data_IF_780476112827
#
_entry.id   IF_780476112827
#
_cell.length_a   1.000
_cell.length_b   1.000
_cell.length_c   1.000
_cell.angle_alpha   90.00
_cell.angle_beta   90.00
_cell.angle_gamma   90.00
#
_symmetry.space_group_name_H-M   'P 1'
#
loop_
_entity.id
_entity.type
_entity.pdbx_description
1 polymer ?
#
# COMPACT_ATOMS: atom_id res chain seq x y z
N UNK A 1 25.80 7.31 -8.10
CA UNK A 1 25.52 8.30 -9.37
C UNK A 1 24.52 9.04 -9.06
N UNK A 2 24.07 10.36 -9.10
CA UNK A 2 23.38 10.88 -8.54
C UNK A 2 21.67 10.83 -9.81
N UNK A 3 21.39 10.16 -9.79
CA UNK A 3 19.91 10.07 -10.86
C UNK A 3 19.47 11.37 -10.56
N UNK A 4 19.60 12.66 -12.07
CA UNK A 4 18.21 13.72 -11.60
C UNK A 4 16.86 12.89 -12.37
N UNK A 5 16.45 12.83 -11.56
CA UNK A 5 14.90 12.11 -11.68
C UNK A 5 14.20 13.41 -12.79
N UNK A 6 14.00 13.28 -13.62
CA UNK A 6 13.15 14.08 -14.99
C UNK A 6 11.92 13.74 -14.59
N UNK A 7 10.93 14.96 -14.28
CA UNK A 7 9.64 15.00 -14.84
C UNK A 7 9.28 14.76 -16.08
N UNK A 8 7.95 14.07 -16.31
CA UNK A 8 7.58 13.74 -17.32
C UNK A 8 6.58 14.85 -17.11
N UNK A 9 6.60 16.01 -18.22
CA UNK A 9 6.17 16.79 -18.27
C UNK A 9 4.49 17.52 -18.86
N UNK A 10 4.48 15.86 -19.59
CA UNK A 10 2.80 15.72 -20.19
C UNK A 10 2.51 15.48 -18.91
N UNK A 11 2.62 14.06 -18.06
CA UNK A 11 2.27 13.83 -17.08
C UNK A 11 1.40 15.11 -16.06
N UNK A 12 2.81 15.81 -15.24
CA UNK A 12 2.56 16.93 -14.89
C UNK A 12 1.60 17.87 -15.54
N UNK A 13 1.42 18.22 -16.81
CA UNK A 13 0.73 19.28 -16.92
C UNK A 13 -0.91 18.82 -16.84
N UNK A 14 -1.35 17.41 -17.48
CA UNK A 14 -2.80 16.77 -17.45
C UNK A 14 -2.92 16.45 -16.03
N UNK A 15 -2.11 16.12 -14.91
CA UNK A 15 -2.26 16.23 -13.25
C UNK A 15 -2.72 17.54 -13.11
N UNK A 16 -2.19 18.42 -13.24
CA UNK A 16 -1.96 19.95 -12.59
C UNK A 16 -3.62 20.67 -13.49
N UNK A 17 -3.83 20.24 -14.07
CA UNK A 17 -5.02 20.78 -15.66
C UNK A 17 -6.52 20.17 -15.12
N UNK A 18 -6.39 18.76 -14.75
CA UNK A 18 -7.11 17.75 -13.92
C UNK A 18 -7.69 18.45 -12.97
N UNK A 19 -6.41 18.71 -12.14
CA UNK A 19 -6.84 18.97 -10.31
C UNK A 19 -7.64 20.23 -10.11
N UNK A 20 -6.98 21.57 -11.18
CA UNK A 20 -7.31 22.68 -10.93
C UNK A 20 -8.88 23.25 -12.40
N UNK A 21 -8.45 22.38 -12.82
CA UNK A 21 -9.84 22.22 -14.08
C UNK A 21 -11.17 21.79 -13.25
N UNK A 22 -11.08 20.48 -12.49
CA UNK A 22 -11.69 19.66 -11.91
C UNK A 22 -12.40 20.47 -10.65
N UNK A 23 -11.89 21.45 -9.69
CA UNK A 23 -12.15 22.15 -8.93
C UNK A 23 -12.73 23.21 -9.24
N UNK A 24 -12.80 23.82 -10.56
CA UNK A 24 -13.37 25.12 -10.90
C UNK A 24 -15.04 24.75 -11.66
N UNK A 25 -14.64 22.92 -12.11
CA UNK A 25 -15.79 22.78 -12.32
C UNK A 25 -16.72 22.10 -11.19
N UNK A 26 -16.13 21.69 -9.97
CA UNK A 26 -17.35 21.39 -8.50
C UNK A 26 -17.45 22.81 -7.87
N UNK A 27 -16.97 23.90 -7.61
CA UNK A 27 -17.16 25.30 -7.47
C UNK A 27 -18.42 25.73 -8.45
N UNK A 28 -18.06 25.94 -9.63
CA UNK A 28 -19.39 26.37 -10.44
C UNK A 28 -19.98 25.39 -10.23
N UNK A 29 -20.07 24.20 -10.41
CA UNK A 29 -21.23 23.30 -10.13
C UNK A 29 -22.18 23.67 -9.02
N UNK A 30 -21.45 23.43 -7.15
CA UNK A 30 -21.66 24.23 -6.33
C UNK A 30 -22.65 25.98 -6.26
N UNK A 31 -22.08 26.62 -7.04
CA UNK A 31 -22.47 27.84 -7.07
C UNK A 31 -23.82 28.18 -7.84
N UNK A 32 -23.78 27.42 -8.95
CA UNK A 32 -24.92 27.05 -9.85
C UNK A 32 -25.99 26.46 -8.91
N UNK A 33 -26.12 25.15 -8.07
CA UNK A 33 -26.91 24.62 -7.54
C UNK A 33 -27.43 26.11 -6.43
N UNK A 34 -26.44 26.78 -5.52
CA UNK A 34 -26.69 27.80 -4.62
C UNK A 34 -27.57 28.63 -5.00
N UNK A 35 -27.66 29.15 -6.23
CA UNK A 35 -28.44 29.77 -7.20
C UNK A 35 -30.00 29.50 -7.28
N UNK A 36 -29.64 28.28 -7.65
CA UNK A 36 -31.02 27.59 -8.00
C UNK A 36 -31.85 27.12 -6.20
N UNK A 37 -31.22 26.86 -5.01
CA UNK A 37 -31.92 26.78 -4.29
C UNK A 37 -32.49 28.41 -4.04
N UNK A 38 -31.31 29.22 -3.62
CA UNK A 38 -32.08 30.41 -3.59
C UNK A 38 -32.47 31.16 -4.24
N UNK A 39 -33.03 30.82 -5.64
CA UNK A 39 -33.51 31.60 -6.14
C UNK A 39 -34.89 31.49 -6.50
N UNK A 40 -35.39 30.03 -6.28
CA UNK A 40 -36.96 29.60 -6.13
C UNK A 40 -37.53 30.25 -4.95
N UNK A 41 -37.41 31.12 -3.92
CA UNK A 41 -37.88 31.80 -3.18
C UNK A 41 -38.77 33.30 -3.98
N UNK A 42 -37.66 33.45 -5.25
CA UNK A 42 -38.26 34.66 -6.22
C UNK A 42 -39.69 33.82 -7.34
N UNK A 43 -40.56 33.68 -7.07
CA UNK A 43 -41.69 33.08 -7.02
C UNK A 43 -42.22 33.79 -9.17
N UNK A 44 -41.82 34.38 -9.80
CA UNK A 44 -42.45 35.31 -10.81
C UNK A 44 -41.81 34.21 -12.27
N UNK A 45 -40.96 32.97 -12.27
CA UNK A 45 -40.86 32.32 -13.57
C UNK A 45 -38.98 31.53 -13.30
N UNK A 46 -39.29 30.21 -12.96
CA UNK A 46 -38.47 29.13 -12.88
C UNK A 46 -37.45 29.56 -14.50
N UNK A 47 -37.14 30.45 -14.73
CA UNK A 47 -36.11 30.29 -15.89
C UNK A 47 -35.25 29.21 -16.24
N UNK A 48 -35.61 28.02 -16.31
CA UNK A 48 -35.17 26.79 -16.76
C UNK A 48 -33.88 26.52 -18.14
N UNK A 49 -33.93 28.15 -18.66
CA UNK A 49 -32.86 28.35 -19.40
C UNK A 49 -31.82 29.15 -19.19
N UNK A 50 -32.44 29.70 -17.86
CA UNK A 50 -31.29 30.69 -17.44
C UNK A 50 -30.34 29.60 -16.68
N UNK A 51 -30.71 29.13 -15.79
CA UNK A 51 -30.59 27.43 -15.05
C UNK A 51 -29.40 26.43 -16.31
N UNK A 52 -29.95 25.71 -17.30
CA UNK A 52 -29.05 25.49 -18.29
C UNK A 52 -28.33 25.66 -18.89
N UNK A 53 -28.57 26.97 -19.32
CA UNK A 53 -27.44 28.15 -19.86
C UNK A 53 -26.08 28.40 -18.83
N UNK A 54 -26.44 28.42 -17.60
CA UNK A 54 -25.86 28.54 -16.66
C UNK A 54 -24.54 27.33 -16.26
N UNK A 55 -24.58 26.14 -16.40
CA UNK A 55 -24.44 24.99 -16.11
C UNK A 55 -23.58 24.47 -17.32
N UNK A 56 -23.71 24.74 -18.40
CA UNK A 56 -23.29 24.87 -20.21
C UNK A 56 -22.27 25.47 -19.67
N UNK A 57 -22.25 27.10 -19.63
CA UNK A 57 -21.46 28.12 -19.02
C UNK A 57 -20.43 27.45 -18.79
N UNK A 58 -20.41 27.15 -17.60
CA UNK A 58 -20.03 26.67 -16.17
C UNK A 58 -18.71 25.41 -16.82
N UNK A 59 -19.51 24.55 -17.12
CA UNK A 59 -18.31 23.47 -18.22
C UNK A 59 -17.21 24.11 -18.71
N UNK A 60 -17.80 24.80 -19.76
CA UNK A 60 -17.35 25.48 -20.99
C UNK A 60 -15.69 26.04 -20.33
N UNK A 61 -16.62 27.36 -19.44
CA UNK A 61 -15.28 28.02 -18.76
C UNK A 61 -14.60 26.85 -17.74
N UNK A 62 -15.30 25.79 -17.31
CA UNK A 62 -13.78 24.66 -16.59
C UNK A 62 -12.86 24.72 -17.52
N UNK A 63 -13.35 24.10 -18.54
CA UNK A 63 -12.43 23.56 -19.85
C UNK A 63 -11.47 24.10 -20.52
N UNK A 64 -12.15 25.41 -20.21
CA UNK A 64 -10.73 26.54 -20.63
C UNK A 64 -9.96 26.95 -19.76
N UNK A 65 -10.63 27.03 -18.63
CA UNK A 65 -9.53 27.00 -17.73
C UNK A 65 -8.32 25.85 -17.59
N UNK A 66 -8.74 24.79 -17.11
CA UNK A 66 -8.32 23.46 -17.43
C UNK A 66 -6.73 23.46 -18.97
N UNK A 67 -7.57 24.06 -19.99
CA UNK A 67 -6.62 24.30 -21.14
C UNK A 67 -5.61 25.34 -20.72
N UNK A 68 -5.86 25.90 -20.41
CA UNK A 68 -5.21 26.91 -20.09
C UNK A 68 -3.72 26.59 -18.95
N UNK A 69 -4.27 26.05 -17.47
CA UNK A 69 -3.38 25.48 -16.75
C UNK A 69 -2.81 24.14 -17.34
N UNK A 70 -3.31 23.30 -18.27
CA UNK A 70 -2.35 22.41 -19.13
C UNK A 70 -1.30 23.06 -19.38
N UNK A 71 -1.57 24.22 -20.28
CA UNK A 71 0.20 24.90 -20.64
C UNK A 71 0.92 25.41 -19.87
N UNK A 72 0.37 26.33 -19.00
CA UNK A 72 1.26 26.63 -17.76
C UNK A 72 1.78 25.24 -16.76
N UNK A 73 1.13 24.35 -16.83
CA UNK A 73 1.99 22.93 -16.47
C UNK A 73 3.10 22.82 -17.46
N UNK A 74 2.95 22.51 -18.89
CA UNK A 74 4.00 21.89 -19.78
C UNK A 74 5.30 22.63 -19.40
N UNK A 75 4.98 24.57 -19.75
CA UNK A 75 5.79 25.65 -19.38
C UNK A 75 6.51 25.18 -17.92
N UNK A 76 5.83 25.17 -16.97
CA UNK A 76 6.41 25.08 -15.75
C UNK A 76 7.57 23.37 -15.44
N UNK A 77 6.73 22.55 -15.98
CA UNK A 77 7.59 21.42 -16.51
C UNK A 77 8.63 21.43 -17.41
N UNK A 78 8.74 22.10 -18.41
CA UNK A 78 10.01 22.23 -19.21
C UNK A 78 10.98 23.33 -18.52
N UNK A 79 10.18 24.38 -17.80
CA UNK A 79 11.17 25.35 -16.74
C UNK A 79 12.07 24.39 -15.79
N UNK A 80 11.16 23.52 -14.94
CA UNK A 80 11.74 22.52 -13.95
C UNK A 80 12.96 21.94 -14.71
N UNK A 81 13.06 21.18 -15.67
CA UNK A 81 13.42 20.19 -16.28
C UNK A 81 14.82 20.87 -16.88
N UNK A 82 14.63 22.12 -17.26
CA UNK A 82 16.17 23.25 -17.97
C UNK A 82 16.77 23.29 -16.51
N UNK A 83 16.35 23.80 -15.30
CA UNK A 83 16.71 24.46 -14.21
C UNK A 83 17.57 23.13 -13.45
N UNK A 84 16.91 21.92 -13.49
CA UNK A 84 17.51 20.77 -13.36
C UNK A 84 18.99 19.89 -13.97
N UNK A 85 18.80 20.90 -14.91
CA UNK A 85 20.05 20.25 -16.00
C UNK A 85 21.21 21.18 -15.64
N UNK A 86 20.77 22.09 -15.44
CA UNK A 86 22.04 23.29 -14.58
C UNK A 86 22.40 23.41 -13.67
N UNK A 87 21.62 23.32 -12.43
CA UNK A 87 22.00 23.53 -11.03
C UNK A 87 22.07 21.62 -10.34
N UNK A 88 21.72 20.86 -11.12
CA UNK A 88 21.54 19.38 -10.44
C UNK A 88 19.98 19.62 -9.57
N UNK A 89 19.10 18.81 -9.92
CA UNK A 89 17.88 18.22 -9.50
C UNK A 89 17.67 18.44 -8.60
N UNK A 90 16.72 18.53 -8.09
CA UNK A 90 16.05 17.57 -6.36
C UNK A 90 16.69 15.97 -6.63
N UNK A 91 17.12 15.67 -5.58
CA UNK A 91 17.84 14.16 -5.33
C UNK A 91 16.77 14.01 -4.81
N UNK A 92 15.61 13.31 -4.54
CA UNK A 92 14.68 12.32 -3.76
C UNK A 92 15.32 11.05 -3.99
N UNK A 93 16.19 10.80 -2.62
CA UNK A 93 16.39 9.43 -2.75
C UNK A 93 15.29 8.37 -2.36
N UNK A 94 14.82 7.82 -3.49
CA UNK A 94 13.39 6.61 -3.35
C UNK A 94 14.51 5.64 -2.95
N UNK A 95 14.45 5.34 -2.02
CA UNK A 95 15.16 3.86 -1.79
C UNK A 95 14.29 2.95 -2.40
N UNK A 96 14.89 2.50 -3.46
CA UNK A 96 14.32 1.20 -4.00
C UNK A 96 13.44 0.24 -3.76
N UNK A 97 12.02 0.42 -3.76
CA UNK A 97 11.42 -0.63 -3.37
C UNK A 97 11.67 -1.92 -3.73
N UNK A 98 12.23 -2.08 -4.65
CA UNK A 98 12.65 -3.70 -4.92
C UNK A 98 13.99 -3.94 -4.11
N UNK A 99 14.84 -3.35 -3.57
CA UNK A 99 15.87 -3.78 -2.38
C UNK A 99 15.11 -4.03 -1.28
N UNK A 100 13.99 -3.36 -1.17
CA UNK A 100 13.30 -3.52 0.57
C UNK A 100 12.84 -4.78 0.24
N UNK A 101 11.57 -5.11 -0.90
CA UNK A 101 10.70 -6.37 -1.28
C UNK A 101 11.82 -7.72 -1.97
N UNK A 102 12.98 -7.54 -2.32
CA UNK A 102 13.74 -8.70 -2.00
C UNK A 102 14.28 -9.17 -0.52
N UNK A 103 14.66 -8.14 0.56
CA UNK A 103 15.22 -8.52 1.61
C UNK A 103 13.62 -8.64 2.61
N UNK A 104 12.30 -8.61 1.90
CA UNK A 104 11.61 -9.12 2.89
C UNK A 104 11.12 -10.71 2.40
N UNK A 105 11.32 -11.14 1.06
CA UNK A 105 11.32 -12.61 0.78
C UNK A 105 12.22 -13.33 1.51
N UNK A 106 13.38 -12.72 1.34
CA UNK A 106 14.44 -13.46 2.11
C UNK A 106 14.31 -13.40 3.49
N UNK A 107 13.54 -12.35 4.38
CA UNK A 107 13.01 -12.77 5.82
C UNK A 107 12.53 -13.58 5.54
N UNK A 108 11.33 -13.55 5.09
CA UNK A 108 10.11 -14.52 4.95
C UNK A 108 10.58 -15.97 4.57
N UNK A 109 11.91 -16.04 3.66
CA UNK A 109 12.02 -17.75 3.71
C UNK A 109 13.12 -18.19 4.62
N UNK A 110 13.64 -17.20 5.37
CA UNK A 110 14.14 -17.83 6.27
C UNK A 110 13.76 -17.74 7.98
N UNK A 111 12.40 -17.06 8.06
CA UNK A 111 11.37 -17.03 8.80
C UNK A 111 10.55 -18.88 8.19
N UNK A 112 10.51 -19.31 7.45
CA UNK A 112 9.46 -20.57 7.18
C UNK A 112 10.80 -21.66 7.34
N UNK A 113 11.92 -21.85 7.23
CA UNK A 113 13.28 -22.63 7.12
C UNK A 113 13.09 -22.54 8.77
N UNK A 114 13.04 -21.98 9.39
CA UNK A 114 13.67 -21.64 11.18
C UNK A 114 12.15 -22.53 11.39
N UNK A 115 11.14 -22.26 11.31
CA UNK A 115 9.59 -23.15 11.83
C UNK A 115 9.74 -24.29 11.44
N UNK A 116 10.56 -24.80 10.11
CA UNK A 116 10.45 -26.32 9.89
C UNK A 116 11.40 -27.25 10.51
N UNK A 117 13.00 -26.33 10.97
CA UNK A 117 13.31 -27.18 11.87
C UNK A 117 12.62 -27.15 13.07
N UNK A 118 12.56 -26.04 13.90
CA UNK A 118 11.81 -26.26 15.25
C UNK A 118 10.39 -27.31 15.37
N UNK A 119 10.24 -27.53 14.34
CA UNK A 119 9.03 -28.52 14.45
C UNK A 119 9.55 -29.78 14.57
N UNK A 120 10.79 -30.14 13.57
CA UNK A 120 11.73 -31.46 13.20
C UNK A 120 12.35 -31.46 14.98
N UNK A 121 12.58 -30.63 15.52
CA UNK A 121 13.81 -30.77 16.76
C UNK A 121 12.54 -30.98 18.03
N UNK A 122 11.23 -30.85 17.84
CA UNK A 122 10.18 -30.70 18.73
C UNK A 122 9.69 -32.46 18.74
N UNK A 123 9.46 -32.51 17.43
CA UNK A 123 9.18 -34.16 17.25
C UNK A 123 10.67 -35.20 17.85
N UNK A 124 11.58 -34.97 17.32
CA UNK A 124 12.61 -36.16 17.78
C UNK A 124 13.10 -35.45 19.12
N UNK A 125 12.55 -34.54 20.25
CA UNK A 125 12.88 -34.56 21.79
C UNK A 125 11.29 -35.32 22.59
N UNK A 126 10.32 -35.09 21.01
CA UNK A 126 9.01 -36.23 22.10
C UNK A 126 9.53 -37.60 21.57
N UNK A 127 10.08 -37.87 20.87
CA UNK A 127 10.66 -39.28 20.29
C UNK A 127 11.91 -39.95 21.07
N UNK A 128 12.83 -39.05 21.71
CA UNK A 128 13.74 -39.35 22.72
C UNK A 128 13.08 -39.46 24.33
N UNK A 129 12.13 -38.57 24.22
CA UNK A 129 11.17 -38.50 25.27
C UNK A 129 10.32 -40.50 25.75
N UNK A 130 9.56 -40.39 24.65
CA UNK A 130 9.05 -41.49 25.04
C UNK A 130 10.03 -42.90 24.82
N UNK A 131 11.18 -43.02 24.18
CA UNK A 131 12.06 -44.04 24.22
C UNK A 131 13.33 -44.06 25.24
N UNK A 132 12.93 -43.11 26.15
CA UNK A 132 13.54 -42.78 27.33
C UNK A 132 12.45 -43.56 28.66
N UNK A 133 10.91 -43.42 28.18
CA UNK A 133 10.28 -43.94 28.92
C UNK A 133 9.74 -44.92 28.65
N UNK A 134 9.66 -45.95 27.76
CA UNK A 134 10.04 -47.04 27.25
C UNK A 134 11.03 -48.01 28.08
N UNK A 135 12.15 -47.33 27.65
CA UNK A 135 13.51 -48.01 28.66
C UNK A 135 13.07 -48.20 29.89
N UNK A 136 13.08 -46.89 30.51
CA UNK A 136 12.12 -47.06 32.17
C UNK A 136 11.61 -48.04 32.33
N UNK A 137 10.02 -48.15 31.89
CA UNK A 137 9.04 -49.02 32.45
C UNK A 137 10.05 -50.42 32.21
N UNK A 138 10.85 -50.76 30.95
CA UNK A 138 11.28 -52.38 30.64
C UNK A 138 12.31 -52.59 31.80
N UNK A 139 13.02 -51.38 32.06
CA UNK A 139 14.12 -51.63 33.26
C UNK A 139 13.24 -51.79 34.72
N UNK A 140 11.89 -51.82 34.67
CA UNK A 140 11.03 -51.70 36.16
C UNK A 140 10.77 -52.82 35.82
N UNK A 141 10.27 -53.41 34.67
CA UNK A 141 9.43 -54.82 34.50
C UNK A 141 10.30 -55.95 34.62
N UNK A 142 12.15 -55.49 34.66
CA UNK A 142 12.91 -56.57 34.55
C UNK A 142 13.37 -56.63 36.47
N UNK A 143 13.58 -55.47 36.84
CA UNK A 143 13.72 -55.15 38.25
C UNK A 143 12.78 -56.61 38.88
N UNK A 144 10.93 -55.74 38.84
CA UNK A 144 9.83 -56.51 39.27
C UNK A 144 10.14 -58.58 38.87
N UNK A 145 10.64 -58.86 37.98
CA UNK A 145 10.93 -60.08 37.59
C UNK A 145 11.75 -60.54 38.28
N UNK A 146 13.30 -60.31 38.63
CA UNK A 146 14.17 -60.35 39.88
C UNK A 146 13.81 -60.52 40.89
N UNK A 147 12.95 -59.81 41.28
CA UNK A 147 12.49 -59.72 43.23
C UNK A 147 11.51 -60.69 43.48
N UNK A 148 10.89 -61.23 42.26
CA UNK A 148 9.91 -62.37 42.33
C UNK A 148 10.68 -63.89 41.76
N UNK A 149 11.81 -64.11 41.05
CA UNK A 149 12.78 -65.29 41.11
C UNK A 149 13.64 -65.36 42.88
N UNK A 150 13.93 -64.59 43.09
CA UNK A 150 14.63 -64.75 44.40
C UNK A 150 13.55 -64.98 45.88
N UNK A 151 12.61 -64.91 45.67
CA UNK A 151 11.60 -65.12 46.82
C UNK A 151 11.03 -66.69 46.27
N UNK A 152 11.16 -67.24 45.15
CA UNK A 152 10.85 -68.79 44.70
C UNK A 152 12.17 -69.66 45.36
N UNK A 153 13.17 -69.29 45.58
CA UNK A 153 14.58 -70.28 46.13
C UNK A 153 14.23 -70.40 47.82
N UNK A 154 13.18 -69.59 48.46
CA UNK A 154 13.51 -69.46 49.80
C UNK A 154 12.30 -70.60 50.51
N UNK A 155 12.06 -71.39 50.20
CA UNK A 155 10.76 -72.75 50.27
C UNK A 155 11.40 -74.32 50.16
#
# INVERSE_FOLDING_TARGET
MKEIVKIDIVAMAKVCALIIGGVYLLIGIIANLGVLIFGLDSFASLDFLGFGSGIIATILVSIIIGFVVFVVGLIGGLLYNFIAYYFGGFVVLFEDRTVVEQRLREARAAKSALRQERTRLKSEKKMMIEHGRKQQKSEAILNNQRDNSDNKDSF
#
